data_IF_387177305157
#
_entry.id   IF_387177305157
#
_cell.length_a   1.000
_cell.length_b   1.000
_cell.length_c   1.000
_cell.angle_alpha   90.00
_cell.angle_beta   90.00
_cell.angle_gamma   90.00
#
_symmetry.space_group_name_H-M   'P 1'
#
loop_
_entity.id
_entity.type
_entity.pdbx_description
1 polymer ?
#
# COMPACT_ATOMS: atom_id res chain seq x y z
N UNK A 1 -6.84 1.17 17.81
CA UNK A 1 -5.60 1.16 17.57
C UNK A 1 -5.10 2.31 17.00
N UNK A 2 -4.49 3.08 17.68
CA UNK A 2 -4.09 4.52 16.90
C UNK A 2 -2.39 4.16 16.12
N UNK A 3 -2.59 5.05 15.13
CA UNK A 3 -1.82 4.88 14.15
C UNK A 3 -0.37 5.35 14.63
N UNK A 4 -0.05 5.67 15.79
CA UNK A 4 0.91 6.16 16.28
C UNK A 4 1.70 4.98 16.68
N UNK A 5 0.61 3.80 17.34
CA UNK A 5 1.00 2.84 18.53
C UNK A 5 1.50 1.70 17.54
N UNK A 6 0.98 1.47 16.19
CA UNK A 6 1.73 0.62 15.31
C UNK A 6 2.89 1.30 14.47
N UNK A 7 3.04 2.37 14.31
CA UNK A 7 4.99 2.84 13.75
C UNK A 7 5.99 2.22 15.51
N UNK A 8 5.47 2.60 16.53
CA UNK A 8 5.97 2.25 17.52
C UNK A 8 6.38 0.73 17.91
N UNK A 9 5.56 -0.16 17.46
CA UNK A 9 5.78 -1.66 17.35
C UNK A 9 6.86 -1.92 16.12
N UNK A 10 6.38 -1.77 15.23
CA UNK A 10 7.63 -1.61 14.01
C UNK A 10 9.02 -1.40 14.18
N UNK A 11 8.48 -0.15 15.00
CA UNK A 11 10.31 0.68 15.42
C UNK A 11 11.19 -0.57 16.04
N UNK A 12 10.18 -1.08 17.34
CA UNK A 12 10.59 -1.57 18.14
C UNK A 12 11.27 -3.34 17.58
N UNK A 13 10.37 -3.67 16.53
CA UNK A 13 10.49 -4.96 16.32
C UNK A 13 11.80 -4.84 15.33
N UNK A 14 11.80 -3.72 14.59
CA UNK A 14 13.13 -3.27 13.69
C UNK A 14 14.83 -3.65 14.62
N UNK A 15 14.70 -2.69 15.48
CA UNK A 15 15.80 -2.13 15.90
C UNK A 15 16.11 -3.57 16.76
N UNK A 16 15.07 -4.54 17.59
CA UNK A 16 15.37 -6.17 17.92
C UNK A 16 16.59 -6.81 16.84
N UNK A 17 16.19 -6.96 15.42
CA UNK A 17 16.95 -7.60 14.65
C UNK A 17 17.76 -6.88 13.48
N UNK A 18 17.73 -5.94 14.12
CA UNK A 18 18.87 -4.51 13.19
C UNK A 18 19.92 -5.20 13.34
N UNK A 19 20.87 -5.79 12.36
CA UNK A 19 22.39 -6.01 12.48
C UNK A 19 23.42 -4.90 12.27
N UNK A 20 24.28 -5.26 12.90
CA UNK A 20 25.06 -4.02 12.94
C UNK A 20 25.79 -3.75 11.62
N UNK A 21 25.45 -4.46 10.18
CA UNK A 21 26.12 -4.11 8.76
C UNK A 21 24.39 -3.22 8.23
N UNK A 22 23.17 -3.08 9.30
CA UNK A 22 21.91 -2.80 8.97
C UNK A 22 21.38 -3.83 8.48
N UNK A 23 21.61 -5.01 8.15
CA UNK A 23 20.24 -6.09 7.92
C UNK A 23 19.76 -6.40 8.72
N UNK A 24 18.05 -6.92 8.80
CA UNK A 24 17.28 -7.45 9.63
C UNK A 24 17.59 -9.03 9.73
N UNK A 25 17.94 -9.33 10.51
CA UNK A 25 17.73 -10.82 10.78
C UNK A 25 16.41 -11.63 11.34
N UNK A 26 15.65 -12.10 11.13
CA UNK A 26 14.99 -12.65 11.98
C UNK A 26 15.68 -14.25 12.61
N UNK A 27 15.00 -14.53 14.07
CA UNK A 27 15.48 -16.17 14.43
C UNK A 27 15.21 -17.20 13.40
N UNK A 28 16.26 -18.30 12.89
CA UNK A 28 15.89 -19.17 12.22
C UNK A 28 14.57 -20.56 13.40
N UNK A 29 13.58 -19.83 12.84
CA UNK A 29 12.46 -20.83 13.37
C UNK A 29 11.37 -20.52 13.19
N UNK A 30 10.68 -20.92 13.34
CA UNK A 30 9.00 -21.16 12.73
C UNK A 30 8.31 -19.35 13.41
N UNK A 31 8.47 -19.10 14.39
CA UNK A 31 8.18 -18.03 14.93
C UNK A 31 8.83 -16.61 14.19
N UNK A 32 9.74 -17.03 13.92
CA UNK A 32 11.00 -15.80 13.12
C UNK A 32 10.55 -15.79 12.13
N UNK A 33 9.91 -16.92 11.41
CA UNK A 33 9.38 -17.43 9.72
C UNK A 33 8.12 -16.51 10.73
N UNK A 34 7.13 -15.92 11.01
CA UNK A 34 6.13 -15.32 11.25
C UNK A 34 6.29 -13.59 11.72
N UNK A 35 7.39 -13.72 12.29
CA UNK A 35 7.65 -12.47 12.68
C UNK A 35 8.15 -11.92 11.37
N UNK A 36 8.98 -12.25 10.36
CA UNK A 36 9.06 -11.79 9.29
C UNK A 36 8.82 -11.33 8.10
N UNK A 37 7.27 -12.35 8.21
CA UNK A 37 6.02 -11.66 7.31
C UNK A 37 5.52 -10.79 7.93
N UNK A 38 5.16 -10.68 9.19
CA UNK A 38 4.54 -9.95 9.79
C UNK A 38 4.91 -8.26 9.87
N UNK A 39 6.20 -8.28 9.69
CA UNK A 39 7.38 -7.25 9.78
C UNK A 39 6.82 -6.54 8.43
N UNK A 40 7.12 -7.70 7.39
CA UNK A 40 7.09 -6.90 5.88
C UNK A 40 5.67 -6.20 5.95
N UNK A 41 5.08 -7.04 6.44
CA UNK A 41 3.14 -6.52 5.39
C UNK A 41 2.96 -5.05 6.95
N UNK A 42 3.46 -5.32 8.47
CA UNK A 42 3.31 -4.08 8.80
C UNK A 42 4.17 -2.73 8.54
N UNK A 43 5.49 -3.06 7.79
CA UNK A 43 6.12 -1.78 6.84
C UNK A 43 5.54 -1.32 5.53
N UNK A 44 4.85 -2.49 5.03
CA UNK A 44 4.55 -2.00 3.82
C UNK A 44 2.71 -1.37 4.01
N UNK A 45 2.23 -1.49 5.05
CA UNK A 45 0.73 -0.73 5.63
C UNK A 45 1.03 0.65 6.35
N UNK A 46 2.62 0.95 7.03
CA UNK A 46 3.14 1.89 7.57
C UNK A 46 3.64 3.33 6.02
N UNK A 47 3.89 2.21 5.65
CA UNK A 47 4.50 2.96 4.00
C UNK A 47 3.44 3.97 2.91
N UNK A 48 1.98 3.42 3.66
CA UNK A 48 1.42 4.40 2.81
C UNK A 48 1.47 5.36 2.70
N UNK A 49 1.20 5.81 1.15
CA UNK A 49 1.88 7.60 0.93
C UNK A 49 0.68 8.79 1.35
N UNK A 50 0.93 9.63 2.05
CA UNK A 50 -0.08 10.40 2.35
C UNK A 50 -0.25 11.25 1.14
N UNK A 51 -1.59 11.08 0.72
CA UNK A 51 -2.36 11.97 -0.61
C UNK A 51 -2.77 12.89 -0.72
N UNK A 52 -2.18 13.88 -1.38
CA UNK A 52 -2.57 14.97 -1.70
C UNK A 52 -4.51 15.20 -1.80
N UNK A 53 -4.93 16.61 -2.15
CA UNK A 53 -6.59 16.09 -2.60
C UNK A 53 -6.29 15.76 -4.37
N UNK A 54 -5.98 15.89 -4.74
CA UNK A 54 -5.74 15.56 -6.24
C UNK A 54 -5.66 14.15 -6.36
N UNK A 55 -4.37 13.78 -5.51
CA UNK A 55 -4.18 12.51 -5.83
C UNK A 55 -5.36 11.52 -5.03
N UNK A 56 -5.47 11.87 -4.00
CA UNK A 56 -7.37 11.30 -3.66
C UNK A 56 -8.37 10.76 -4.04
N UNK A 57 -8.42 12.66 -5.07
CA UNK A 57 -9.73 12.27 -5.99
C UNK A 57 -9.42 11.16 -7.31
N UNK A 58 -8.20 11.08 -7.81
CA UNK A 58 -7.72 9.80 -8.48
C UNK A 58 -8.14 8.60 -7.82
N UNK A 59 -7.24 8.40 -6.46
CA UNK A 59 -7.56 7.22 -5.76
C UNK A 59 -9.49 7.06 -5.76
N UNK A 60 -10.17 7.88 -5.33
CA UNK A 60 -11.39 8.01 -5.40
C UNK A 60 -12.30 6.92 -6.48
N UNK A 61 -11.59 7.64 -7.48
CA UNK A 61 -12.12 7.02 -8.94
C UNK A 61 -11.75 5.72 -9.27
N UNK A 62 -10.71 5.49 -8.80
CA UNK A 62 -10.02 3.89 -8.93
C UNK A 62 -11.02 2.86 -8.41
N UNK A 63 -11.06 3.80 -6.77
CA UNK A 63 -11.91 2.31 -6.15
C UNK A 63 -13.08 2.27 -6.83
N UNK A 64 -14.04 3.40 -7.06
CA UNK A 64 -15.11 3.38 -7.41
C UNK A 64 -15.35 2.58 -8.76
N UNK A 65 -15.00 3.25 -9.65
CA UNK A 65 -14.42 2.22 -10.82
C UNK A 65 -14.29 0.58 -10.98
N UNK A 66 -13.26 0.18 -9.88
CA UNK A 66 -13.34 -1.36 -9.58
C UNK A 66 -14.41 -1.76 -9.04
N UNK A 67 -14.90 -0.91 -7.72
CA UNK A 67 -16.34 -1.53 -7.07
C UNK A 67 -17.48 -1.64 -8.20
N UNK A 68 -17.52 -0.62 -9.18
CA UNK A 68 -18.97 -0.77 -9.87
C UNK A 68 -18.70 -1.78 -11.06
N UNK A 69 -17.98 -2.80 -11.41
CA UNK A 69 -17.13 -4.02 -11.49
C UNK A 69 -16.73 -4.82 -11.51
N UNK A 70 -17.53 -6.13 -10.90
CA UNK A 70 -17.07 -7.09 -10.09
C UNK A 70 -16.13 -8.40 -10.93
N UNK A 71 -16.20 -7.99 -12.20
CA UNK A 71 -15.29 -8.76 -13.67
C UNK A 71 -14.00 -7.66 -13.65
N UNK A 72 -14.07 -7.04 -13.64
CA UNK A 72 -13.20 -5.83 -13.44
C UNK A 72 -12.08 -6.12 -12.90
N UNK A 73 -10.67 -6.20 -13.38
CA UNK A 73 -9.21 -6.36 -12.60
C UNK A 73 -8.83 -5.10 -12.32
N UNK A 74 -7.63 -5.39 -11.54
CA UNK A 74 -7.40 -3.84 -11.26
C UNK A 74 -6.76 -3.19 -12.21
N UNK A 75 -6.00 -3.65 -13.23
CA UNK A 75 -5.25 -3.67 -14.16
C UNK A 75 -6.23 -2.75 -15.09
N UNK A 76 -7.20 -3.74 -15.41
CA UNK A 76 -8.38 -3.07 -16.01
C UNK A 76 -8.78 -1.83 -15.94
N UNK A 77 -8.86 -1.61 -14.42
CA UNK A 77 -9.81 -0.51 -13.80
C UNK A 77 -8.46 0.99 -14.47
N UNK A 78 -7.56 0.51 -13.96
CA UNK A 78 -6.48 1.48 -13.98
C UNK A 78 -6.66 2.05 -15.51
N UNK A 79 -6.48 1.14 -16.31
CA UNK A 79 -6.50 1.78 -17.95
C UNK A 79 -8.06 2.58 -17.89
N UNK A 80 -8.95 2.15 -17.84
CA UNK A 80 -10.12 2.62 -18.31
C UNK A 80 -10.71 3.99 -17.39
N UNK A 81 -9.71 4.15 -15.92
CA UNK A 81 -10.15 5.60 -15.08
C UNK A 81 -9.09 6.50 -16.09
N UNK A 82 -8.06 5.67 -16.66
CA UNK A 82 -6.64 6.90 -17.46
C UNK A 82 -7.85 7.09 -18.74
N UNK A 83 -7.84 6.23 -19.24
CA UNK A 83 -8.79 6.26 -20.85
C UNK A 83 -9.61 7.39 -20.42
N UNK A 84 -10.54 7.93 -19.19
CA UNK A 84 -11.48 8.60 -19.73
C UNK A 84 -11.09 10.35 -18.93
N UNK A 85 -10.21 9.93 -17.93
CA UNK A 85 -9.79 11.05 -16.56
C UNK A 85 -8.48 11.58 -17.04
N UNK A 86 -7.72 11.35 -18.40
CA UNK A 86 -6.54 11.30 -18.69
C UNK A 86 -5.67 13.18 -18.12
N UNK A 87 -6.44 13.84 -18.40
CA UNK A 87 -6.23 15.24 -18.27
C UNK A 87 -5.78 15.86 -16.80
N UNK A 88 -6.76 15.38 -16.15
CA UNK A 88 -6.80 15.45 -14.59
C UNK A 88 -5.10 14.61 -14.19
N UNK A 89 -5.25 13.04 -14.71
CA UNK A 89 -3.82 12.35 -14.39
C UNK A 89 -2.69 12.84 -14.59
N UNK A 90 -2.63 13.59 -15.78
CA UNK A 90 -1.79 14.44 -16.53
C UNK A 90 -1.12 15.36 -15.04
N UNK A 91 -1.90 16.26 -14.57
CA UNK A 91 -1.72 17.24 -13.91
C UNK A 91 -0.83 16.24 -12.42
N UNK A 92 -0.72 15.39 -11.99
CA UNK A 92 -0.51 14.61 -10.96
C UNK A 92 1.10 14.61 -11.73
N UNK A 93 2.02 14.64 -10.80
CA UNK A 93 3.61 14.55 -11.20
C UNK A 93 3.59 12.87 -11.40
N UNK A 94 4.73 12.12 -11.73
CA UNK A 94 5.21 10.80 -11.94
C UNK A 94 4.79 10.38 -10.63
N UNK A 95 5.88 11.30 -9.65
CA UNK A 95 5.76 10.61 -8.32
C UNK A 95 4.25 10.47 -7.47
N UNK A 96 3.71 11.35 -7.76
CA UNK A 96 1.94 11.34 -7.50
C UNK A 96 1.42 10.17 -7.70
N UNK A 97 1.20 9.69 -9.08
CA UNK A 97 0.81 8.99 -10.06
C UNK A 97 1.36 7.66 -9.17
N UNK A 98 2.44 7.34 -8.86
CA UNK A 98 3.11 6.33 -8.28
C UNK A 98 2.63 6.20 -7.04
N UNK A 99 2.16 6.91 -6.05
CA UNK A 99 1.92 7.24 -4.62
C UNK A 99 0.38 6.67 -4.85
N UNK A 100 -0.75 6.55 -5.83
CA UNK A 100 -1.88 6.75 -5.75
C UNK A 100 -2.17 4.97 -6.05
N UNK A 101 -1.16 4.67 -7.24
CA UNK A 101 -1.18 3.41 -7.58
C UNK A 101 -0.82 2.14 -6.31
N UNK A 102 0.05 2.73 -5.32
CA UNK A 102 0.35 2.35 -4.35
C UNK A 102 -0.46 1.99 -3.45
N UNK A 103 -1.38 3.39 -3.36
CA UNK A 103 -2.44 3.07 -2.05
C UNK A 103 -3.61 2.45 -2.68
N UNK A 104 -3.89 2.37 -4.12
CA UNK A 104 -5.08 1.71 -4.60
C UNK A 104 -4.70 -0.01 -4.77
N UNK A 105 -3.26 -0.29 -4.94
CA UNK A 105 -2.99 -1.79 -5.05
C UNK A 105 -3.14 -2.34 -3.93
N UNK A 106 -3.11 -1.49 -2.68
CA UNK A 106 -2.87 -1.81 -1.30
C UNK A 106 -4.66 -1.80 -0.85
N UNK A 107 -5.55 -1.13 -1.34
CA UNK A 107 -6.81 -1.40 -1.10
C UNK A 107 -7.42 -2.27 -1.98
N UNK A 108 -6.87 -2.50 -3.31
CA UNK A 108 -7.21 -3.69 -3.64
C UNK A 108 -7.31 -4.90 -3.34
N UNK A 109 -5.53 -5.36 -2.79
CA UNK A 109 -5.80 -6.93 -1.93
C UNK A 109 -6.19 -6.75 -0.72
N UNK A 110 -6.75 -5.84 0.59
CA UNK A 110 -8.25 -5.36 1.25
C UNK A 110 -9.65 -6.28 0.88
N UNK A 111 -9.58 -5.77 -0.50
CA UNK A 111 -10.82 -6.12 -0.56
C UNK A 111 -10.84 -8.11 -1.28
N UNK A 112 -9.96 -8.13 -1.94
CA UNK A 112 -9.84 -9.55 -2.02
C UNK A 112 -9.70 -10.49 -0.97
N UNK A 113 -9.24 -10.31 0.19
CA UNK A 113 -9.17 -10.56 1.12
C UNK A 113 -9.90 -10.81 2.32
N UNK A 114 -11.16 -9.92 1.95
CA UNK A 114 -12.38 -9.67 2.80
C UNK A 114 -13.27 -10.61 1.87
N UNK A 115 -13.24 -11.52 0.63
CA UNK A 115 -14.32 -12.40 0.49
C UNK A 115 -13.96 -13.73 0.48
#
# INVERSE_FOLDING_TARGET
MSELRHQKIIDRVHYMYLQTDGTIEFPNSFEGDLLKIAYGTAVQSIKQPQLNENQQIVLDWLEEDYSKNSYMSPFGTIYDTIRYREIKIRMLSKKEQAEVLQAFSQWALEQEEAE
#
